data_IF_213481010145
#
_entry.id   IF_213481010145
#
_cell.length_a   1.000
_cell.length_b   1.000
_cell.length_c   1.000
_cell.angle_alpha   90.00
_cell.angle_beta   90.00
_cell.angle_gamma   90.00
#
_symmetry.space_group_name_H-M   'P 1'
#
loop_
_entity.id
_entity.type
_entity.pdbx_description
1 polymer ?
#
# COMPACT_ATOMS: atom_id res chain seq x y z
N UNK A 1 2.38 -56.54 28.31
CA UNK A 1 1.76 -55.63 28.66
C UNK A 1 2.66 -54.28 28.58
N UNK A 2 1.64 -53.39 27.13
CA UNK A 2 2.53 -52.75 26.58
C UNK A 2 2.42 -51.03 27.07
N UNK A 3 3.33 -50.72 27.89
CA UNK A 3 3.07 -48.67 28.90
C UNK A 3 2.69 -47.74 27.78
N UNK A 4 1.58 -47.40 27.55
CA UNK A 4 1.64 -46.43 26.82
C UNK A 4 1.71 -45.18 27.81
N UNK A 5 2.93 -44.39 26.81
CA UNK A 5 3.45 -42.85 27.06
C UNK A 5 2.43 -42.31 27.39
N UNK A 6 1.90 -40.91 28.23
CA UNK A 6 1.21 -40.25 28.40
C UNK A 6 1.41 -38.94 27.68
N UNK A 7 0.86 -38.68 26.03
CA UNK A 7 1.59 -37.33 25.48
C UNK A 7 0.49 -36.07 26.72
N UNK A 8 1.19 -35.45 26.68
CA UNK A 8 1.09 -33.92 27.56
C UNK A 8 0.20 -33.39 26.31
N UNK A 9 -0.98 -32.26 26.86
CA UNK A 9 -1.45 -31.42 26.29
C UNK A 9 -0.94 -30.71 24.98
N UNK A 10 -1.02 -31.17 23.83
CA UNK A 10 -0.44 -29.78 22.49
C UNK A 10 -0.82 -28.50 22.99
N UNK A 11 -0.02 -27.59 23.79
CA UNK A 11 -0.60 -26.22 23.14
C UNK A 11 -0.77 -25.90 22.00
N UNK A 12 -1.96 -25.16 22.07
CA UNK A 12 -2.54 -25.14 20.79
C UNK A 12 -2.03 -23.38 21.56
N UNK A 13 -0.72 -23.09 20.75
CA UNK A 13 -0.29 -21.83 20.42
C UNK A 13 -1.03 -21.06 19.02
N UNK A 14 -1.92 -20.61 19.50
CA UNK A 14 -2.82 -19.46 18.52
C UNK A 14 -1.64 -19.02 17.81
N UNK A 15 -1.36 -19.52 16.33
CA UNK A 15 -0.24 -18.93 15.66
C UNK A 15 -0.76 -17.61 15.84
N UNK A 16 -0.26 -16.59 15.46
CA UNK A 16 -0.21 -15.45 15.31
C UNK A 16 0.47 -14.92 13.95
N UNK A 17 -0.56 -14.08 13.16
CA UNK A 17 -0.24 -14.28 11.78
C UNK A 17 1.13 -13.59 11.30
N UNK A 18 1.66 -14.13 10.40
CA UNK A 18 3.09 -12.86 9.81
C UNK A 18 2.53 -11.79 9.17
N UNK A 19 3.15 -11.29 9.39
CA UNK A 19 3.53 -9.38 9.08
C UNK A 19 4.16 -9.36 7.53
N UNK A 20 3.31 -8.67 7.22
CA UNK A 20 3.99 -8.30 5.54
C UNK A 20 4.26 -6.68 5.62
N UNK A 21 5.36 -6.31 4.57
CA UNK A 21 5.91 -4.89 4.39
C UNK A 21 6.02 -5.00 2.91
N UNK A 22 5.88 -3.73 1.93
CA UNK A 22 6.62 -3.85 0.71
C UNK A 22 7.62 -2.33 0.42
N UNK A 23 8.64 -3.16 0.03
CA UNK A 23 10.13 -2.63 0.15
C UNK A 23 10.54 -2.39 -1.04
N UNK A 24 11.15 -1.39 -1.50
CA UNK A 24 12.28 -1.25 -2.55
C UNK A 24 13.31 -1.69 -1.79
N UNK A 25 13.43 -2.46 -2.78
CA UNK A 25 15.31 -2.90 -2.55
C UNK A 25 16.74 -2.62 -3.14
N UNK A 26 16.46 -1.49 -4.26
CA UNK A 26 17.13 -0.91 -4.59
C UNK A 26 17.61 0.55 -4.11
N UNK A 27 16.44 1.06 -3.41
CA UNK A 27 16.66 2.46 -2.75
C UNK A 27 16.50 2.19 -1.34
N UNK A 28 15.90 1.18 -0.74
CA UNK A 28 15.94 0.57 0.80
C UNK A 28 14.80 1.90 1.42
N UNK A 29 13.75 1.67 0.40
CA UNK A 29 12.36 2.34 1.23
C UNK A 29 11.26 1.50 1.05
N UNK A 30 10.46 1.43 2.34
CA UNK A 30 9.41 1.01 2.49
C UNK A 30 8.20 1.56 2.48
N UNK A 31 7.12 0.78 2.54
CA UNK A 31 5.39 1.78 3.01
C UNK A 31 5.15 0.49 4.09
N UNK A 32 4.42 1.51 4.65
CA UNK A 32 3.97 0.68 6.03
C UNK A 32 2.19 0.68 6.03
N UNK A 33 1.85 -0.26 5.92
CA UNK A 33 0.15 -0.90 5.79
C UNK A 33 -1.07 -0.32 6.49
N UNK A 34 -0.08 -0.09 8.28
CA UNK A 34 -0.69 0.67 8.85
C UNK A 34 -0.76 1.87 8.89
N UNK A 35 0.32 2.67 8.40
CA UNK A 35 0.08 4.09 7.84
C UNK A 35 -0.85 4.58 6.47
N UNK A 36 -0.81 3.23 6.06
CA UNK A 36 -1.88 3.34 4.70
C UNK A 36 -3.41 2.61 5.30
N UNK A 37 -3.38 2.15 6.33
CA UNK A 37 -4.80 1.96 6.92
C UNK A 37 -5.29 0.62 6.87
N UNK A 38 -4.17 -0.17 6.41
CA UNK A 38 -4.30 -1.62 6.40
C UNK A 38 -3.73 -2.22 7.37
N UNK A 39 -3.77 -3.14 7.28
CA UNK A 39 -3.96 -4.55 8.46
C UNK A 39 -2.72 -4.77 8.49
N UNK A 40 -1.44 -5.52 8.76
CA UNK A 40 -0.24 -6.29 8.84
C UNK A 40 -0.04 -7.71 7.78
N UNK A 41 -1.66 -8.22 7.85
CA UNK A 41 -1.70 -9.78 7.99
C UNK A 41 -1.81 -9.37 5.62
N UNK A 42 -0.93 -10.57 5.27
CA UNK A 42 -0.74 -10.52 3.68
C UNK A 42 -2.21 -10.23 3.19
N UNK A 43 -3.10 -10.82 3.50
CA UNK A 43 -4.44 -10.79 2.95
C UNK A 43 -5.36 -9.76 3.27
N UNK A 44 -4.69 -8.96 4.68
CA UNK A 44 -5.65 -7.73 4.45
C UNK A 44 -5.32 -6.58 3.84
N UNK A 45 -3.92 -6.52 3.01
CA UNK A 45 -3.44 -5.65 2.35
C UNK A 45 -3.99 -5.95 0.83
N UNK A 46 -3.92 -7.52 0.22
CA UNK A 46 -4.07 -7.72 -0.99
C UNK A 46 -5.50 -6.97 -1.75
N UNK A 47 -6.45 -7.03 -0.87
CA UNK A 47 -7.55 -6.51 -1.41
C UNK A 47 -8.36 -5.40 -0.87
N UNK A 48 -7.03 -4.33 -0.36
CA UNK A 48 -7.14 -3.11 0.00
C UNK A 48 -7.41 -1.98 -0.50
N UNK A 49 -8.90 -1.23 -0.79
CA UNK A 49 -9.04 -0.16 -1.45
C UNK A 49 -8.51 1.16 -1.00
N UNK A 50 -7.80 1.97 -1.59
CA UNK A 50 -6.99 3.16 -1.07
C UNK A 50 -6.67 3.10 0.10
N UNK A 51 -5.37 1.72 0.21
CA UNK A 51 -4.78 1.50 1.03
C UNK A 51 -3.05 0.98 0.46
N UNK A 52 -2.50 0.07 0.92
CA UNK A 52 -1.00 -0.52 0.65
C UNK A 52 -0.92 -1.05 -0.82
N UNK A 53 -2.01 -1.55 -1.43
CA UNK A 53 -1.78 -1.48 -2.81
C UNK A 53 -2.31 -0.70 -3.65
N UNK A 54 -3.16 0.74 -3.23
CA UNK A 54 -3.17 1.69 -3.95
C UNK A 54 -2.11 2.23 -3.94
N UNK A 55 -0.94 2.61 -2.85
CA UNK A 55 0.27 3.24 -2.77
C UNK A 55 1.30 2.29 -3.47
N UNK A 56 1.15 1.09 -3.57
CA UNK A 56 2.35 0.68 -4.58
C UNK A 56 1.69 0.82 -6.00
N UNK A 57 0.88 0.67 -6.48
CA UNK A 57 0.23 1.19 -7.55
C UNK A 57 0.80 2.61 -8.02
N UNK A 58 0.61 3.59 -7.14
CA UNK A 58 1.21 4.92 -7.09
C UNK A 58 2.34 4.81 -7.29
N UNK A 59 3.51 4.26 -6.87
CA UNK A 59 4.62 4.17 -6.79
C UNK A 59 5.56 3.53 -8.18
N UNK A 60 4.74 2.52 -8.77
CA UNK A 60 4.91 1.67 -9.64
C UNK A 60 5.21 2.70 -10.96
N UNK A 61 3.71 3.64 -11.28
CA UNK A 61 3.30 3.75 -11.98
C UNK A 61 4.47 5.03 -13.30
N UNK A 62 4.55 4.32 -14.45
CA UNK A 62 6.03 4.69 -14.83
C UNK A 62 5.33 5.77 -16.19
N UNK A 63 4.38 6.21 -16.54
CA UNK A 63 3.60 6.91 -17.60
C UNK A 63 2.22 7.59 -17.31
N UNK A 64 2.45 8.47 -16.05
CA UNK A 64 1.67 9.34 -15.85
C UNK A 64 1.55 10.61 -16.51
N UNK A 65 0.97 11.61 -16.51
CA UNK A 65 0.38 12.88 -16.62
C UNK A 65 0.58 12.87 -18.17
N UNK A 66 -0.09 11.98 -18.97
CA UNK A 66 -0.07 11.94 -20.18
C UNK A 66 -1.72 12.13 -21.23
N UNK A 67 -2.21 11.73 -20.17
CA UNK A 67 -3.65 11.06 -20.36
C UNK A 67 -4.90 11.31 -19.72
N UNK A 68 -6.19 11.30 -19.81
CA UNK A 68 -7.30 11.44 -19.06
C UNK A 68 -8.11 10.60 -17.85
N UNK A 69 -6.56 9.39 -17.81
CA UNK A 69 -7.09 8.47 -16.71
C UNK A 69 -6.11 8.23 -15.79
N UNK A 70 -5.10 9.42 -15.82
CA UNK A 70 -3.57 9.38 -14.84
C UNK A 70 -4.07 9.92 -13.53
N UNK A 71 -3.32 9.23 -12.73
CA UNK A 71 -3.28 9.61 -11.23
C UNK A 71 -3.01 11.20 -11.03
N UNK A 72 -3.92 12.15 -10.44
CA UNK A 72 -4.15 13.16 -10.79
C UNK A 72 -2.78 13.55 -10.48
N UNK A 73 -1.62 14.99 -11.12
CA UNK A 73 -0.34 14.97 -10.38
C UNK A 73 -0.54 16.96 -10.95
N UNK A 74 -1.70 17.33 -10.83
CA UNK A 74 -1.61 18.45 -11.38
C UNK A 74 -3.64 18.87 -11.08
N UNK A 75 -3.74 19.91 -12.19
CA UNK A 75 -5.03 20.22 -12.09
C UNK A 75 -6.06 19.54 -12.74
N UNK A 76 -6.79 18.83 -11.87
CA UNK A 76 -8.18 18.19 -11.94
C UNK A 76 -9.14 18.92 -12.13
N UNK A 77 -10.30 19.33 -13.40
CA UNK A 77 -11.36 19.30 -13.50
C UNK A 77 -12.82 18.88 -13.31
N UNK A 78 -13.81 19.31 -12.00
CA UNK A 78 -14.64 19.06 -11.85
C UNK A 78 -15.37 19.82 -12.44
N UNK A 79 -16.63 19.48 -12.51
CA UNK A 79 -17.88 20.14 -12.60
C UNK A 79 -18.52 20.50 -11.51
N UNK A 80 -18.49 21.70 -11.53
CA UNK A 80 -19.35 21.96 -9.58
C UNK A 80 -20.57 22.08 -10.24
N UNK A 81 -21.74 21.39 -9.99
CA UNK A 81 -23.08 21.56 -10.08
C UNK A 81 -23.68 22.94 -9.50
N UNK A 82 -23.62 22.97 -8.15
CA UNK A 82 -23.74 24.02 -7.67
C UNK A 82 -23.51 25.60 -7.98
N UNK A 83 -22.45 25.30 -8.53
CA UNK A 83 -21.98 26.58 -9.60
C UNK A 83 -21.83 26.58 -11.03
N UNK A 84 -22.43 25.74 -11.55
CA UNK A 84 -22.46 25.52 -12.80
C UNK A 84 -21.33 25.79 -13.89
N UNK A 85 -20.22 25.38 -13.06
CA UNK A 85 -18.82 26.18 -14.02
C UNK A 85 -17.94 24.74 -13.34
N UNK A 86 -16.84 24.24 -14.73
CA UNK A 86 -15.57 23.31 -14.49
C UNK A 86 -14.52 24.49 -13.32
N UNK A 87 -14.74 23.55 -11.80
CA UNK A 87 -13.71 24.29 -11.01
C UNK A 87 -12.59 23.31 -11.33
N UNK A 88 -11.39 24.04 -11.15
CA UNK A 88 -10.37 23.21 -10.99
C UNK A 88 -9.87 22.92 -9.57
N UNK A 89 -10.06 21.46 -9.10
CA UNK A 89 -9.73 20.51 -8.02
C UNK A 89 -7.80 20.38 -8.00
N UNK A 90 -7.61 22.10 -7.12
CA UNK A 90 -6.09 21.69 -7.20
C UNK A 90 -5.86 20.64 -5.48
N UNK A 91 -5.64 19.83 -5.23
CA UNK A 91 -5.03 19.30 -4.22
C UNK A 91 -3.75 20.77 -4.70
N UNK A 92 -3.20 20.89 -2.80
CA UNK A 92 -2.43 22.28 -2.61
C UNK A 92 -1.37 21.87 -3.61
N UNK A 93 -0.47 23.07 -3.54
CA UNK A 93 1.25 23.10 -3.79
C UNK A 93 1.86 21.87 -3.28
N UNK A 94 1.42 21.59 -2.09
CA UNK A 94 2.35 20.57 -1.15
C UNK A 94 2.04 19.22 -1.86
N UNK A 95 0.54 19.28 -2.44
CA UNK A 95 0.52 17.53 -3.09
C UNK A 95 0.96 17.58 -4.36
N UNK A 96 1.24 18.60 -5.25
CA UNK A 96 1.64 18.70 -6.28
C UNK A 96 3.13 18.43 -6.57
N UNK A 97 3.77 19.23 -5.22
CA UNK A 97 5.09 18.51 -4.89
C UNK A 97 5.31 17.05 -4.81
N UNK A 98 4.46 16.36 -3.93
CA UNK A 98 4.51 15.10 -3.68
C UNK A 98 3.90 14.36 -4.70
N UNK A 99 2.91 14.26 -5.52
CA UNK A 99 2.52 13.77 -6.64
C UNK A 99 4.12 13.72 -7.67
N UNK A 100 4.74 14.35 -7.98
CA UNK A 100 5.82 14.42 -8.79
C UNK A 100 7.32 13.99 -8.77
N UNK A 101 7.19 14.06 -6.87
CA UNK A 101 8.29 13.07 -6.43
C UNK A 101 8.05 11.51 -5.82
N UNK A 102 6.72 11.18 -5.69
CA UNK A 102 6.86 9.48 -5.59
C UNK A 102 5.78 8.87 -6.41
N UNK A 103 4.65 9.53 -7.31
CA UNK A 103 4.67 8.89 -8.81
C UNK A 103 5.54 8.38 -9.72
N UNK A 104 5.24 7.12 -9.30
CA UNK A 104 6.72 6.12 -10.24
C UNK A 104 7.73 6.30 -9.64
N UNK A 105 7.85 6.58 -8.40
CA UNK A 105 9.74 6.44 -7.58
C UNK A 105 10.18 5.35 -7.89
N UNK A 106 9.07 4.27 -7.98
CA UNK A 106 9.78 2.78 -7.75
C UNK A 106 9.45 2.44 -9.37
N UNK A 107 9.02 2.84 -10.19
CA UNK A 107 8.89 2.38 -11.61
C UNK A 107 10.71 1.66 -12.07
N UNK A 108 10.61 0.32 -12.25
CA UNK A 108 11.80 -0.39 -12.81
C UNK A 108 12.83 -0.61 -12.03
N UNK A 109 12.37 -0.33 -10.25
CA UNK A 109 13.36 -0.76 -9.31
C UNK A 109 12.98 -2.40 -8.98
N UNK A 110 14.14 -3.29 -8.37
CA UNK A 110 13.36 -4.43 -7.79
C UNK A 110 13.21 -4.41 -5.87
N UNK A 111 11.60 -4.54 -6.35
CA UNK A 111 10.27 -4.72 -5.38
C UNK A 111 9.79 -5.99 -4.60
N UNK A 112 9.64 -6.19 -3.47
CA UNK A 112 9.53 -7.20 -2.74
C UNK A 112 8.20 -6.92 -1.54
N UNK A 113 7.38 -8.23 -1.52
CA UNK A 113 6.88 -8.13 -0.43
C UNK A 113 7.50 -8.86 0.79
N UNK A 114 8.06 -8.57 1.94
CA UNK A 114 8.41 -9.29 2.88
C UNK A 114 7.65 -9.34 4.08
N UNK A 115 7.68 -10.24 4.59
CA UNK A 115 7.12 -10.88 5.74
C UNK A 115 8.22 -11.00 7.19
N UNK A 116 7.94 -10.81 8.49
CA UNK A 116 8.68 -11.00 9.28
C UNK A 116 9.19 -12.17 9.99
N UNK A 117 8.52 -13.33 8.71
CA UNK A 117 9.11 -14.77 9.11
C UNK A 117 9.99 -14.97 7.89
N UNK A 118 10.25 -14.19 7.07
CA UNK A 118 11.03 -14.57 6.30
C UNK A 118 12.45 -15.10 6.28
N UNK A 119 12.89 -15.90 5.40
CA UNK A 119 13.81 -16.44 5.29
C UNK A 119 15.09 -16.38 4.61
N UNK A 120 16.05 -16.31 4.97
CA UNK A 120 17.52 -15.73 3.84
C UNK A 120 17.14 -16.42 2.18
N UNK A 121 16.89 -17.34 2.09
CA UNK A 121 16.15 -18.18 1.19
C UNK A 121 15.26 -17.77 0.03
N UNK A 122 14.43 -16.96 0.68
CA UNK A 122 13.69 -16.05 -0.08
C UNK A 122 13.33 -15.28 -0.68
N UNK A 123 14.95 -14.54 -1.01
CA UNK A 123 15.16 -13.80 -1.94
C UNK A 123 16.72 -13.91 -2.66
N UNK A 124 16.98 -13.62 -3.49
CA UNK A 124 18.21 -13.67 -3.91
C UNK A 124 19.44 -13.14 -2.66
N UNK A 125 20.72 -13.99 -2.63
CA UNK A 125 21.69 -14.08 -1.66
C UNK A 125 22.06 -12.84 -1.44
N UNK A 126 22.16 -12.15 -2.55
CA UNK A 126 22.44 -10.38 -2.06
C UNK A 126 21.50 -9.63 -0.97
N UNK A 127 20.33 -10.43 -0.77
CA UNK A 127 19.15 -9.76 0.17
C UNK A 127 18.96 -10.55 1.03
N UNK A 128 19.87 -9.78 2.75
CA UNK A 128 19.35 -10.60 3.36
C UNK A 128 17.90 -10.31 4.11
N UNK A 129 17.16 -11.28 3.27
CA UNK A 129 15.56 -10.99 3.67
C UNK A 129 14.78 -11.34 5.58
N UNK A 130 15.58 -12.12 6.06
CA UNK A 130 15.25 -12.15 6.92
C UNK A 130 15.22 -11.19 8.46
N UNK A 131 16.18 -10.20 7.92
CA UNK A 131 16.24 -8.79 8.54
C UNK A 131 15.57 -7.82 7.79
N UNK A 132 15.20 -7.82 6.81
CA UNK A 132 14.77 -6.76 6.39
C UNK A 132 13.64 -6.17 6.47
N UNK A 133 12.54 -7.08 7.58
CA UNK A 133 11.06 -6.69 7.96
C UNK A 133 11.53 -5.80 9.05
N UNK A 134 12.39 -6.45 9.90
CA UNK A 134 13.03 -5.77 11.37
C UNK A 134 13.75 -4.44 11.23
N UNK A 135 14.52 -4.49 9.85
CA UNK A 135 15.77 -3.08 9.92
C UNK A 135 14.80 -2.17 9.44
N UNK A 136 12.99 -2.26 8.67
CA UNK A 136 12.42 -1.54 7.96
C UNK A 136 11.84 -0.69 9.32
N UNK A 137 11.26 -1.47 10.31
CA UNK A 137 10.33 -0.96 11.53
C UNK A 137 11.24 -0.52 12.71
N UNK A 138 12.82 -0.58 12.59
CA UNK A 138 13.33 -0.28 13.85
C UNK A 138 14.18 0.92 13.11
N UNK A 139 14.31 1.16 11.82
CA UNK A 139 14.69 2.17 11.44
C UNK A 139 16.16 1.86 11.09
N UNK A 140 16.53 0.91 10.54
CA UNK A 140 18.35 0.24 10.75
C UNK A 140 18.59 0.15 9.37
N UNK A 141 20.35 0.48 9.26
CA UNK A 141 20.56 0.08 7.86
C UNK A 141 20.27 0.79 6.72
N UNK A 142 19.36 1.94 6.66
CA UNK A 142 19.18 2.65 5.69
C UNK A 142 17.95 2.86 5.12
N UNK A 143 17.49 2.32 6.16
CA UNK A 143 15.68 1.59 5.46
C UNK A 143 15.06 3.33 5.75
N UNK A 144 14.18 3.64 4.88
CA UNK A 144 13.08 4.88 4.50
C UNK A 144 11.84 4.53 4.73
N UNK A 145 11.35 4.79 5.67
CA UNK A 145 9.70 4.72 5.39
C UNK A 145 9.22 6.11 4.46
N UNK A 146 8.58 6.02 3.53
CA UNK A 146 8.15 6.84 3.05
C UNK A 146 6.27 6.88 2.85
N UNK A 147 6.19 6.22 3.38
CA UNK A 147 4.50 6.12 3.18
C UNK A 147 3.60 7.18 3.62
N UNK A 148 3.91 8.35 4.46
CA UNK A 148 3.48 9.88 4.65
C UNK A 148 3.52 10.23 3.65
N UNK A 149 4.30 10.23 2.67
CA UNK A 149 4.55 10.95 1.54
C UNK A 149 3.54 10.74 0.10
N UNK A 150 3.73 9.29 0.35
CA UNK A 150 2.58 8.93 -1.07
C UNK A 150 1.01 8.89 -0.21
N UNK A 151 0.61 8.68 1.40
CA UNK A 151 -0.61 8.66 1.70
C UNK A 151 -1.36 9.99 1.03
N UNK A 152 -1.39 11.19 0.88
CA UNK A 152 -1.99 12.22 0.12
C UNK A 152 -2.50 12.13 -1.13
N UNK A 153 -1.46 11.38 -2.02
CA UNK A 153 -1.85 10.99 -3.51
C UNK A 153 -2.80 9.74 -3.32
N UNK A 154 -2.97 8.52 -2.44
CA UNK A 154 -3.73 7.90 -2.24
C UNK A 154 -5.36 7.97 -1.85
N UNK A 155 -5.12 9.37 -0.89
CA UNK A 155 -6.53 9.90 -0.64
C UNK A 155 -6.77 10.69 -1.74
N UNK A 156 -6.46 11.31 -2.43
CA UNK A 156 -6.94 12.13 -3.61
C UNK A 156 -7.52 10.99 -5.06
N UNK A 157 -6.70 10.42 -5.14
CA UNK A 157 -6.72 9.12 -6.13
C UNK A 157 -8.04 8.16 -5.98
N UNK A 158 -8.10 7.48 -4.50
CA UNK A 158 -8.65 6.74 -3.91
C UNK A 158 -10.56 7.21 -3.36
N UNK A 159 -10.42 8.36 -3.51
CA UNK A 159 -11.33 9.18 -2.58
C UNK A 159 -11.29 8.38 -1.20
N UNK A 160 -10.22 8.84 -0.42
CA UNK A 160 -10.32 8.07 0.83
C UNK A 160 -9.81 9.35 1.79
N UNK A 161 -10.05 8.70 2.94
CA UNK A 161 -9.16 9.95 4.17
C UNK A 161 -8.36 9.13 5.12
N UNK A 162 -7.36 9.22 5.37
CA UNK A 162 -6.12 7.94 6.45
C UNK A 162 -5.94 9.11 7.35
N UNK A 163 -6.52 8.69 8.70
CA UNK A 163 -5.90 9.80 9.83
C UNK A 163 -4.36 10.05 10.03
N UNK A 164 -4.10 11.20 10.35
CA UNK A 164 -2.74 11.68 10.83
C UNK A 164 -2.14 10.98 11.83
N UNK A 165 -2.49 9.95 12.38
CA UNK A 165 -1.61 9.44 13.92
C UNK A 165 -0.64 8.85 14.08
N UNK A 166 0.15 8.79 14.69
CA UNK A 166 1.40 7.89 15.15
C UNK A 166 0.56 6.64 14.97
N UNK A 167 1.77 5.75 14.63
CA UNK A 167 1.11 4.04 14.62
C UNK A 167 0.04 4.08 13.67
N UNK A 168 -1.04 2.91 13.98
CA UNK A 168 -2.01 2.50 13.00
C UNK A 168 -2.91 3.52 13.16
N UNK A 169 -3.32 3.95 11.55
CA UNK A 169 -4.33 4.83 11.29
C UNK A 169 -5.77 4.20 10.45
N UNK A 170 -6.54 4.85 11.02
CA UNK A 170 -7.78 4.75 10.26
C UNK A 170 -8.11 5.15 9.00
N UNK A 171 -8.82 4.30 7.87
CA UNK A 171 -9.46 4.82 6.70
C UNK A 171 -10.89 5.09 6.66
N UNK A 172 -11.09 5.95 5.78
CA UNK A 172 -12.25 6.36 5.30
C UNK A 172 -13.10 6.64 4.32
N UNK A 173 -14.00 6.38 3.83
CA UNK A 173 -14.05 6.85 2.30
C UNK A 173 -14.61 8.27 2.42
N UNK A 174 -14.55 9.03 1.66
CA UNK A 174 -14.77 10.43 1.70
C UNK A 174 -16.47 10.29 0.58
N UNK A 175 -16.94 10.16 1.16
CA UNK A 175 -18.84 10.51 1.04
C UNK A 175 -19.35 9.53 0.54
N UNK A 176 -20.21 9.17 1.46
CA UNK A 176 -21.27 7.51 1.67
C UNK A 176 -22.10 7.58 0.37
N UNK A 177 -22.36 8.77 -0.33
CA UNK A 177 -23.42 9.13 -1.55
C UNK A 177 -22.67 9.54 -2.96
N UNK A 178 -21.37 9.58 -2.55
CA UNK A 178 -21.18 9.76 -4.10
C UNK A 178 -19.83 8.22 -4.58
N UNK A 179 -20.52 7.28 -5.27
CA UNK A 179 -19.51 6.21 -5.94
C UNK A 179 -18.37 6.79 -6.50
N UNK A 180 -17.36 6.24 -6.21
CA UNK A 180 -16.16 7.08 -6.54
C UNK A 180 -16.34 7.20 -8.27
N UNK A 181 -15.79 8.46 -8.25
CA UNK A 181 -15.72 8.69 -10.14
C UNK A 181 -14.73 7.92 -10.88
N UNK A 182 -14.33 7.05 -9.87
CA UNK A 182 -13.04 5.97 -10.70
C UNK A 182 -13.46 4.57 -9.97
N UNK A 183 -14.64 4.65 -9.53
CA UNK A 183 -14.45 2.53 -9.52
C UNK A 183 -14.03 2.32 -10.62
N UNK A 184 -13.02 1.28 -10.82
CA UNK A 184 -12.79 0.18 -11.70
C UNK A 184 -13.19 -0.71 -10.52
N UNK A 185 -13.94 -1.45 -11.28
CA UNK A 185 -13.99 -2.92 -10.39
C UNK A 185 -13.57 -3.87 -10.07
N UNK A 186 -13.40 -4.14 -9.19
CA UNK A 186 -12.04 -5.38 -8.23
C UNK A 186 -11.77 -6.05 -9.92
N UNK A 187 -10.73 -6.39 -10.23
CA UNK A 187 -9.75 -7.05 -11.32
C UNK A 187 -10.63 -8.41 -10.76
N UNK A 188 -12.26 -8.58 -12.33
CA UNK A 188 -12.31 -9.77 -12.93
C UNK A 188 -11.38 -10.43 -13.87
N UNK A 189 -11.10 -11.67 -13.38
CA UNK A 189 -10.46 -12.71 -14.78
C UNK A 189 -11.53 -13.68 -15.22
N UNK A 190 -12.49 -12.65 -16.22
CA UNK A 190 -13.06 -14.10 -16.75
C UNK A 190 -12.68 -15.60 -17.44
N UNK A 191 -12.14 -16.19 -17.13
CA UNK A 191 -12.21 -17.44 -17.85
C UNK A 191 -13.36 -17.72 -18.76
N UNK A 192 -13.14 -17.33 -19.95
CA UNK A 192 -13.87 -18.35 -20.63
C UNK A 192 -13.48 -19.15 -21.15
N UNK A 193 -14.54 -20.70 -20.72
CA UNK A 193 -14.67 -21.76 -21.06
C UNK A 193 -15.04 -22.44 -22.50
N UNK A 194 -14.06 -22.49 -23.05
CA UNK A 194 -14.75 -22.65 -24.40
C UNK A 194 -14.90 -24.20 -24.33
#
# INVERSE_FOLDING_TARGET
MGKAGRRGPASTRTKMGQYHIVVNLDKKEFISPHKLGDGLKLLEQMNSHGGTMAALWVLLACSNGRGGGDIPDGVDYKFDERKNKVVEVVPDREYRRLAKEYIGRWAGDRIAIIGDYADDSDLPAEFAASTIYRDCMEGKNGWRDISDGVVPIVEVACGVRIERTEGWREKHLIGEEKRAVYLCPDFVIGIQRS
#
